data_IF_849906278448
#
_entry.id   IF_849906278448
#
_cell.length_a   1.000
_cell.length_b   1.000
_cell.length_c   1.000
_cell.angle_alpha   90.00
_cell.angle_beta   90.00
_cell.angle_gamma   90.00
#
_symmetry.space_group_name_H-M   'P 1'
#
loop_
_entity.id
_entity.type
_entity.pdbx_description
1 polymer ?
#
# COMPACT_ATOMS: atom_id res chain seq x y z
N UNK A 1 15.83 -5.22 6.10
CA UNK A 1 14.42 -5.31 5.88
C UNK A 1 13.82 -6.02 6.84
N UNK A 2 12.63 -5.39 7.56
CA UNK A 2 11.90 -6.31 8.85
C UNK A 2 10.87 -6.59 8.02
N UNK A 3 10.98 -8.34 8.18
CA UNK A 3 9.54 -9.16 7.37
C UNK A 3 9.08 -9.35 8.28
N UNK A 4 8.14 -8.91 8.56
CA UNK A 4 7.05 -9.79 9.78
C UNK A 4 6.39 -10.99 9.10
N UNK A 5 6.51 -12.34 9.64
CA UNK A 5 5.56 -13.24 9.47
C UNK A 5 4.58 -12.87 9.01
N UNK A 6 3.19 -13.72 8.36
CA UNK A 6 2.30 -13.37 8.03
C UNK A 6 1.34 -13.32 9.59
N UNK A 7 1.69 -14.57 10.05
CA UNK A 7 0.94 -15.21 11.55
C UNK A 7 0.95 -13.63 12.25
N UNK A 8 2.31 -12.81 12.35
CA UNK A 8 2.41 -12.04 13.39
C UNK A 8 1.94 -10.86 12.49
N UNK A 9 2.15 -10.54 11.40
CA UNK A 9 1.00 -9.45 10.60
C UNK A 9 -0.24 -9.91 10.74
N UNK A 10 -0.76 -11.23 10.82
CA UNK A 10 -2.79 -10.96 11.42
C UNK A 10 -2.82 -10.52 12.74
N UNK A 11 -1.92 -10.90 13.70
CA UNK A 11 -2.10 -10.95 15.12
C UNK A 11 -1.93 -9.01 15.46
N UNK A 12 -1.29 -8.53 14.63
CA UNK A 12 -1.30 -7.04 14.42
C UNK A 12 -2.29 -5.86 13.99
N UNK A 13 -2.80 -6.78 12.83
CA UNK A 13 -4.08 -5.79 12.47
C UNK A 13 -4.86 -6.50 13.89
N UNK A 14 -5.33 -7.65 14.20
CA UNK A 14 -6.16 -8.25 14.44
C UNK A 14 -6.50 -6.95 16.18
N UNK A 15 -5.12 -7.03 16.85
CA UNK A 15 -4.75 -6.14 17.46
C UNK A 15 -5.14 -4.32 17.88
N UNK A 16 -4.60 -4.21 16.17
CA UNK A 16 -4.98 -3.06 15.80
C UNK A 16 -6.65 -2.28 15.73
N UNK A 17 -7.31 -3.44 15.34
CA UNK A 17 -9.05 -3.40 14.80
C UNK A 17 -9.72 -3.76 16.51
N UNK A 18 -9.36 -4.17 17.37
CA UNK A 18 -9.71 -4.34 18.72
C UNK A 18 -9.60 -3.14 19.76
N UNK A 19 -8.30 -2.39 19.38
CA UNK A 19 -8.18 -1.10 20.03
C UNK A 19 -8.67 -0.10 19.50
N UNK A 20 -9.60 -0.59 18.16
CA UNK A 20 -10.57 0.78 17.29
C UNK A 20 -9.27 1.40 16.33
N UNK A 21 -8.44 1.11 15.85
CA UNK A 21 -7.53 1.04 14.83
C UNK A 21 -7.94 1.01 13.54
N UNK A 22 -8.84 1.41 12.70
CA UNK A 22 -8.84 1.00 11.55
C UNK A 22 -7.71 1.48 9.96
N UNK A 23 -7.42 2.32 10.25
CA UNK A 23 -6.30 3.14 9.50
C UNK A 23 -5.03 2.22 9.33
N UNK A 24 -4.85 1.50 7.73
CA UNK A 24 -3.23 1.01 7.51
C UNK A 24 -2.78 1.58 6.58
N UNK A 25 -1.08 1.93 6.55
CA UNK A 25 -0.98 2.69 5.68
C UNK A 25 0.77 1.44 5.20
N UNK A 26 0.61 1.80 4.26
CA UNK A 26 1.75 0.92 3.30
C UNK A 26 2.53 1.72 2.33
N UNK A 27 3.14 0.93 1.64
CA UNK A 27 3.98 1.54 0.12
C UNK A 27 4.25 0.58 -1.14
N UNK A 28 4.70 0.67 -1.94
CA UNK A 28 4.92 -0.24 -2.72
C UNK A 28 6.72 -0.40 -2.34
N UNK A 29 7.57 0.44 -1.90
CA UNK A 29 8.32 0.16 -0.98
C UNK A 29 8.90 -0.94 -0.15
N UNK A 30 8.04 -1.01 0.75
CA UNK A 30 7.90 -1.66 1.89
C UNK A 30 8.12 -3.10 1.60
N UNK A 31 9.45 -3.53 2.18
CA UNK A 31 10.22 -4.46 1.87
C UNK A 31 9.84 -5.07 0.35
N UNK A 32 10.09 -4.04 -1.03
CA UNK A 32 10.08 -4.23 -2.11
C UNK A 32 8.56 -4.95 -2.26
N UNK A 33 7.81 -4.66 -1.43
CA UNK A 33 6.00 -5.12 -2.08
C UNK A 33 5.80 -6.24 -1.22
N UNK A 34 6.05 -6.78 -0.75
CA UNK A 34 6.18 -7.91 0.33
C UNK A 34 5.07 -7.46 1.63
N UNK A 35 5.13 -6.19 2.05
CA UNK A 35 4.55 -5.49 3.19
C UNK A 35 3.22 -5.29 2.65
N UNK A 36 2.68 -4.94 1.73
CA UNK A 36 1.63 -4.88 0.73
C UNK A 36 0.66 -6.30 0.60
N UNK A 37 1.75 -7.46 0.33
CA UNK A 37 0.98 -9.07 0.10
C UNK A 37 0.71 -9.54 2.03
N UNK A 38 1.29 -9.01 2.73
CA UNK A 38 1.35 -9.05 4.24
C UNK A 38 0.50 -8.94 4.93
N UNK A 39 -0.15 -7.43 4.80
CA UNK A 39 -1.42 -6.33 5.38
C UNK A 39 -2.63 -7.23 4.64
N UNK A 40 -2.23 -7.20 3.03
CA UNK A 40 -3.69 -7.89 2.69
C UNK A 40 -4.23 -9.44 2.76
N UNK A 41 -3.14 -10.03 3.43
CA UNK A 41 -3.17 -11.27 3.82
C UNK A 41 -3.85 -11.38 5.48
N UNK A 42 -3.27 -10.53 6.05
CA UNK A 42 -3.52 -10.07 7.91
C UNK A 42 -5.14 -9.23 7.66
N UNK A 43 -5.45 -8.83 6.81
CA UNK A 43 -6.80 -8.41 6.76
C UNK A 43 -7.86 -9.17 5.91
N UNK A 44 -7.46 -10.06 5.22
CA UNK A 44 -8.63 -11.12 4.75
C UNK A 44 -8.45 -12.34 5.94
N UNK A 45 -7.61 -12.67 6.76
CA UNK A 45 -8.10 -13.42 7.88
C UNK A 45 -8.68 -13.21 9.06
N UNK A 46 -8.97 -11.96 9.04
CA UNK A 46 -9.72 -11.46 10.50
C UNK A 46 -11.23 -11.77 9.77
N UNK A 47 -11.92 -12.55 10.76
CA UNK A 47 -13.28 -13.10 10.59
C UNK A 47 -14.42 -11.97 10.38
N UNK A 48 -14.82 -12.33 9.72
CA UNK A 48 -16.27 -10.69 9.18
C UNK A 48 -15.85 -9.65 9.23
N UNK A 49 -14.58 -9.00 8.69
CA UNK A 49 -14.12 -7.92 8.38
C UNK A 49 -14.42 -7.52 7.03
N UNK A 50 -15.38 -6.11 6.77
CA UNK A 50 -15.84 -6.20 5.22
C UNK A 50 -14.93 -4.84 4.98
N UNK A 51 -15.08 -4.52 4.01
CA UNK A 51 -13.79 -3.85 3.58
C UNK A 51 -14.58 -2.47 3.64
N UNK A 52 -15.71 -1.77 4.21
CA UNK A 52 -16.00 -0.57 4.42
C UNK A 52 -15.53 -0.19 6.18
N UNK A 53 -15.14 -1.61 6.72
CA UNK A 53 -14.69 -1.26 8.37
C UNK A 53 -13.09 -0.54 8.56
N UNK A 54 -12.10 -0.34 7.45
CA UNK A 54 -11.15 0.25 7.22
C UNK A 54 -10.41 0.56 6.39
N UNK A 55 -10.07 1.47 6.68
CA UNK A 55 -8.94 3.13 5.43
C UNK A 55 -7.39 2.27 4.95
N UNK A 56 -7.50 2.25 4.06
CA UNK A 56 -5.99 2.00 3.58
C UNK A 56 -5.34 2.63 2.85
N UNK A 57 -4.45 3.20 2.89
CA UNK A 57 -3.61 4.49 2.44
C UNK A 57 -2.23 3.72 1.93
N UNK A 58 -1.59 3.43 0.43
CA UNK A 58 -0.67 3.36 -0.32
C UNK A 58 -0.13 4.09 -0.63
N UNK A 59 1.49 4.30 -1.00
CA UNK A 59 2.40 5.47 -1.42
C UNK A 59 2.99 4.97 -2.66
N UNK A 60 3.03 5.50 -3.86
CA UNK A 60 3.91 5.27 -4.87
C UNK A 60 4.88 6.45 -5.52
N UNK A 61 5.97 6.10 -5.40
CA UNK A 61 7.07 6.65 -6.11
C UNK A 61 8.27 5.48 -6.22
N UNK A 62 8.60 4.50 -5.62
CA UNK A 62 9.63 3.58 -5.47
C UNK A 62 9.24 2.26 -5.93
N UNK A 63 8.76 1.70 -6.83
CA UNK A 63 8.28 0.59 -7.47
C UNK A 63 9.34 -0.51 -8.13
N UNK A 64 10.87 0.29 -8.82
CA UNK A 64 11.57 -0.85 -9.10
C UNK A 64 13.03 0.08 -8.85
N UNK A 65 13.82 -0.95 -10.65
CA UNK A 65 14.62 -0.15 -10.63
C UNK A 65 14.73 0.15 -12.22
N UNK A 66 13.78 0.24 -12.89
CA UNK A 66 14.02 0.30 -14.04
C UNK A 66 13.56 1.80 -14.50
N UNK A 67 13.82 2.62 -15.18
CA UNK A 67 13.26 4.09 -15.16
C UNK A 67 11.86 4.72 -15.39
N UNK A 68 10.80 3.25 -16.00
CA UNK A 68 9.46 3.64 -15.73
C UNK A 68 9.10 3.26 -14.36
N UNK A 69 9.89 2.51 -13.84
CA UNK A 69 9.60 1.92 -11.50
C UNK A 69 9.16 2.82 -11.09
N UNK A 70 10.03 4.24 -10.85
CA UNK A 70 9.59 5.09 -9.95
C UNK A 70 9.42 6.78 -10.76
N UNK A 71 9.13 7.41 -9.82
CA UNK A 71 8.64 8.76 -9.82
C UNK A 71 7.01 8.84 -9.80
N UNK A 72 6.64 9.97 -10.55
CA UNK A 72 5.36 10.59 -10.42
C UNK A 72 5.08 10.47 -11.73
N UNK A 73 5.23 9.91 -12.40
CA UNK A 73 4.42 9.92 -14.10
C UNK A 73 3.28 9.37 -14.30
N UNK A 74 2.64 10.00 -14.98
CA UNK A 74 1.10 9.10 -15.03
C UNK A 74 1.49 7.65 -15.39
N UNK A 75 2.47 7.00 -16.10
CA UNK A 75 2.64 5.45 -16.40
C UNK A 75 2.56 5.13 -14.42
N UNK A 76 3.63 5.30 -14.11
CA UNK A 76 4.13 4.55 -12.99
C UNK A 76 3.27 4.75 -11.59
N UNK A 77 2.30 6.06 -11.75
CA UNK A 77 0.88 6.19 -10.69
C UNK A 77 -0.15 5.10 -10.97
N UNK A 78 0.06 4.98 -12.65
CA UNK A 78 -1.24 3.69 -12.77
C UNK A 78 -0.20 2.39 -12.19
N UNK A 79 0.76 2.24 -12.73
CA UNK A 79 1.16 0.91 -13.06
C UNK A 79 1.60 0.34 -11.82
N UNK A 80 2.22 1.38 -11.06
CA UNK A 80 2.24 1.15 -9.42
C UNK A 80 0.97 0.80 -8.61
N UNK A 81 -0.24 1.48 -8.73
CA UNK A 81 -1.49 1.22 -8.57
C UNK A 81 -1.88 0.31 -8.39
N UNK A 82 -1.79 -0.01 -9.89
CA UNK A 82 -2.39 -1.61 -9.99
C UNK A 82 -2.04 -2.68 -9.43
N UNK A 83 -0.34 -2.52 -9.69
CA UNK A 83 0.71 -3.22 -9.02
C UNK A 83 0.10 -3.71 -7.18
N UNK A 84 0.19 -2.27 -6.57
CA UNK A 84 0.03 -2.31 -5.31
C UNK A 84 -1.64 -3.06 -4.98
N UNK A 85 -2.15 -2.53 -5.86
CA UNK A 85 -4.21 -3.51 -5.65
C UNK A 85 -3.73 -4.90 -5.77
N UNK A 86 -2.84 -5.55 -6.54
CA UNK A 86 -2.97 -7.09 -7.14
C UNK A 86 -2.50 -7.69 -5.38
N UNK A 87 -1.51 -6.85 -5.07
CA UNK A 87 -0.53 -7.74 -3.70
C UNK A 87 -1.20 -7.06 -2.39
N UNK A 88 -2.20 -6.11 -2.52
CA UNK A 88 -3.05 -6.01 -1.41
C UNK A 88 -4.42 -7.06 -1.12
N UNK A 89 -4.55 -7.08 -2.50
CA UNK A 89 -5.82 -8.16 -3.03
C UNK A 89 -6.96 -7.26 -3.16
N UNK A 90 -6.96 -6.36 -2.71
CA UNK A 90 -8.15 -5.37 -3.18
C UNK A 90 -8.54 -4.80 -4.16
N UNK A 91 -9.65 -3.80 -4.83
CA UNK A 91 -10.20 -3.26 -5.54
C UNK A 91 -9.46 -2.27 -5.71
N UNK A 92 -9.91 -1.26 -4.63
CA UNK A 92 -9.04 0.14 -4.36
C UNK A 92 -8.35 -0.04 -2.93
N UNK A 93 -7.83 1.51 -2.73
CA UNK A 93 -7.39 1.94 -1.44
C UNK A 93 -7.87 3.27 -1.48
N UNK A 94 -8.61 3.59 -0.19
CA UNK A 94 -9.18 4.46 0.20
C UNK A 94 -8.38 6.16 0.17
N UNK A 95 -6.98 6.00 0.50
CA UNK A 95 -6.23 7.53 0.18
C UNK A 95 -4.80 6.65 -0.95
N UNK A 96 -4.47 7.27 -1.78
CA UNK A 96 -3.02 7.36 -2.20
C UNK A 96 -2.23 8.46 -2.61
N UNK A 97 -1.20 7.90 -2.31
CA UNK A 97 -0.31 9.51 -2.08
C UNK A 97 0.70 9.57 -2.62
N UNK A 98 1.15 10.29 -3.12
CA UNK A 98 2.58 10.95 -3.66
C UNK A 98 3.55 10.42 -2.33
N UNK A 99 4.44 9.45 -2.40
CA UNK A 99 4.96 9.46 -1.56
C UNK A 99 6.28 10.13 -1.27
N UNK A 100 6.68 11.15 -2.20
CA UNK A 100 7.17 12.37 -2.13
C UNK A 100 6.95 12.86 -3.80
N UNK A 101 7.79 14.18 -3.18
CA UNK A 101 7.46 15.12 -4.80
C UNK A 101 8.49 14.65 -5.65
N UNK A 102 7.69 14.90 -6.89
CA UNK A 102 8.76 14.31 -8.25
C UNK A 102 9.12 15.55 -8.86
N UNK A 103 11.02 15.14 -8.91
CA UNK A 103 11.30 16.56 -9.35
C UNK A 103 11.51 16.90 -10.90
N UNK A 104 10.96 15.86 -11.81
CA UNK A 104 10.68 15.07 -13.43
C UNK A 104 9.33 15.26 -13.82
N UNK A 105 8.28 15.75 -12.62
CA UNK A 105 7.16 15.42 -13.70
C UNK A 105 6.61 16.95 -13.00
N UNK A 106 5.92 17.45 -14.35
CA UNK A 106 5.36 19.03 -14.39
C UNK A 106 4.10 19.01 -13.39
N UNK A 107 3.77 19.67 -12.61
CA UNK A 107 3.03 19.92 -11.87
C UNK A 107 3.01 21.12 -12.33
N UNK A 108 2.09 21.26 -13.30
CA UNK A 108 1.71 22.66 -14.23
C UNK A 108 1.94 23.74 -13.45
N UNK A 109 3.19 24.25 -14.10
CA UNK A 109 3.17 26.14 -13.68
C UNK A 109 1.61 26.42 -13.96
N UNK A 110 0.82 27.11 -12.86
CA UNK A 110 -0.12 27.92 -12.37
C UNK A 110 0.79 29.37 -12.97
#
# INVERSE_FOLDING_TARGET
MCHTPTEQATELVKTALELGINHFDVAESHAGGQGEIDLGLALRNQKGLRRSDFIISTKIFYGGKGPNDRGLSRKHVFEGTVACLQRLGLDYVDILYAQRPGKFVGFGSA
#
